data_IF_357638912832
#
_entry.id   IF_357638912832
#
_cell.length_a   1.000
_cell.length_b   1.000
_cell.length_c   1.000
_cell.angle_alpha   90.00
_cell.angle_beta   90.00
_cell.angle_gamma   90.00
#
_symmetry.space_group_name_H-M   'P 1'
#
loop_
_entity.id
_entity.type
_entity.pdbx_description
1 polymer ?
#
# COMPACT_ATOMS: atom_id res chain seq x y z
N UNK A 1 -25.21 -21.28 92.15
CA UNK A 1 -26.35 -21.18 91.13
C UNK A 1 -25.61 -20.91 89.63
N UNK A 2 -26.10 -21.37 88.78
CA UNK A 2 -26.12 -21.31 87.79
C UNK A 2 -24.82 -20.46 86.60
N UNK A 3 -23.69 -21.28 86.50
CA UNK A 3 -22.75 -20.91 84.94
C UNK A 3 -23.81 -21.41 84.00
N UNK A 4 -23.72 -20.92 82.64
CA UNK A 4 -24.19 -20.87 81.69
C UNK A 4 -23.25 -20.72 80.72
N UNK A 5 -22.69 -21.51 79.36
CA UNK A 5 -21.73 -21.51 78.69
C UNK A 5 -22.12 -21.33 77.31
N UNK A 6 -21.77 -20.33 76.67
CA UNK A 6 -22.40 -19.95 75.64
C UNK A 6 -21.66 -20.34 75.00
N UNK A 7 -21.27 -21.61 73.46
CA UNK A 7 -20.31 -22.65 72.55
C UNK A 7 -20.44 -21.27 71.38
N UNK A 8 -20.34 -20.30 70.88
CA UNK A 8 -20.44 -19.67 69.65
C UNK A 8 -20.25 -20.84 68.49
N UNK A 9 -21.13 -21.16 67.77
CA UNK A 9 -20.59 -22.53 66.83
C UNK A 9 -20.70 -21.21 65.74
N UNK A 10 -19.86 -21.26 65.05
CA UNK A 10 -19.39 -21.04 63.45
C UNK A 10 -20.28 -21.22 62.49
N UNK A 11 -21.28 -19.71 61.69
CA UNK A 11 -22.14 -20.19 60.83
C UNK A 11 -21.52 -19.66 59.75
N UNK A 12 -20.36 -20.25 59.63
CA UNK A 12 -19.78 -20.20 58.12
C UNK A 12 -20.04 -20.69 56.56
N UNK A 13 -20.30 -21.74 57.08
CA UNK A 13 -20.52 -22.84 55.99
C UNK A 13 -21.64 -22.86 54.67
N UNK A 14 -22.03 -22.40 54.88
CA UNK A 14 -23.45 -22.37 53.58
C UNK A 14 -23.55 -21.32 52.61
N UNK A 15 -22.59 -20.29 52.84
CA UNK A 15 -22.37 -19.56 51.60
C UNK A 15 -21.04 -19.86 50.64
N UNK A 16 -19.96 -20.63 51.24
CA UNK A 16 -18.93 -21.23 50.65
C UNK A 16 -19.12 -22.42 49.78
N UNK A 17 -20.36 -23.69 50.04
CA UNK A 17 -20.98 -25.03 49.52
C UNK A 17 -22.01 -24.34 48.58
N UNK A 18 -22.27 -23.08 48.27
CA UNK A 18 -23.30 -22.59 47.27
C UNK A 18 -22.23 -21.77 45.80
N UNK A 19 -21.13 -21.09 46.63
CA UNK A 19 -20.04 -20.92 45.75
C UNK A 19 -18.98 -22.16 45.27
N UNK A 20 -18.57 -23.19 46.05
CA UNK A 20 -18.16 -24.15 45.32
C UNK A 20 -19.43 -25.08 44.47
N UNK A 21 -20.58 -25.03 44.76
CA UNK A 21 -21.58 -25.70 43.57
C UNK A 21 -21.29 -24.80 41.96
N UNK A 22 -21.65 -23.81 42.55
CA UNK A 22 -21.53 -22.50 40.97
C UNK A 22 -20.42 -22.91 40.38
N UNK A 23 -18.84 -22.85 41.24
CA UNK A 23 -17.84 -22.49 40.40
C UNK A 23 -17.81 -24.52 39.47
N UNK A 24 -18.76 -25.28 40.21
CA UNK A 24 -18.44 -26.91 39.66
C UNK A 24 -19.10 -26.87 38.81
N UNK A 25 -20.14 -26.41 39.07
CA UNK A 25 -20.93 -26.50 37.39
C UNK A 25 -20.59 -25.24 36.08
N UNK A 26 -20.22 -24.56 36.05
CA UNK A 26 -19.00 -23.82 35.12
C UNK A 26 -17.77 -24.33 34.79
N UNK A 27 -16.92 -25.33 35.81
CA UNK A 27 -15.81 -25.88 35.76
C UNK A 27 -16.21 -27.09 34.53
N UNK A 28 -17.25 -27.83 34.90
CA UNK A 28 -18.23 -28.73 33.85
C UNK A 28 -18.58 -28.09 32.81
N UNK A 29 -19.04 -27.14 32.92
CA UNK A 29 -19.16 -26.58 31.25
C UNK A 29 -18.34 -26.01 30.51
N UNK A 30 -17.05 -25.57 31.00
CA UNK A 30 -15.89 -25.26 29.98
C UNK A 30 -14.48 -26.69 30.06
N UNK A 31 -14.83 -27.43 30.73
CA UNK A 31 -13.61 -29.08 30.39
C UNK A 31 -14.10 -29.27 29.12
N UNK A 32 -13.10 -29.28 28.32
CA UNK A 32 -12.79 -29.51 27.14
C UNK A 32 -12.37 -31.34 27.42
N UNK A 33 -12.89 -32.16 26.15
CA UNK A 33 -12.34 -33.36 26.32
C UNK A 33 -10.75 -33.83 26.31
N UNK A 34 -10.30 -34.31 26.26
CA UNK A 34 -8.96 -34.65 26.53
C UNK A 34 -8.35 -34.48 25.22
N UNK A 35 -8.94 -35.06 24.30
CA UNK A 35 -8.75 -35.33 22.45
C UNK A 35 -8.35 -33.87 22.04
N UNK A 36 -9.46 -32.98 22.69
CA UNK A 36 -9.51 -31.76 21.84
C UNK A 36 -8.66 -31.14 22.49
N UNK A 37 -7.84 -30.78 23.80
CA UNK A 37 -6.98 -30.42 24.27
C UNK A 37 -5.62 -30.46 23.76
N UNK A 38 -5.39 -32.16 23.52
CA UNK A 38 -4.25 -32.33 23.06
C UNK A 38 -4.09 -32.35 21.32
N UNK A 39 -4.92 -32.17 20.34
CA UNK A 39 -5.46 -31.85 19.87
C UNK A 39 -4.87 -30.47 19.36
N UNK A 40 -5.50 -29.18 19.93
CA UNK A 40 -5.21 -27.91 19.83
C UNK A 40 -3.85 -27.43 20.22
N UNK A 41 -2.98 -28.11 21.51
CA UNK A 41 -1.77 -27.79 22.04
C UNK A 41 -1.11 -28.67 20.79
N UNK A 42 -1.46 -29.43 20.02
CA UNK A 42 -0.50 -29.97 18.86
C UNK A 42 -0.87 -28.64 17.18
N UNK A 43 -1.72 -27.89 17.09
CA UNK A 43 -2.13 -27.34 16.59
C UNK A 43 -1.17 -25.83 16.92
N UNK A 44 -1.06 -25.19 18.09
CA UNK A 44 0.06 -24.95 18.08
C UNK A 44 1.30 -25.08 18.24
N UNK A 45 1.94 -26.10 17.48
CA UNK A 45 3.14 -26.38 17.33
C UNK A 45 3.82 -27.31 18.24
N UNK A 46 3.47 -27.21 19.89
CA UNK A 46 4.01 -28.81 20.10
C UNK A 46 3.41 -29.56 20.06
N UNK A 47 4.06 -31.13 19.95
CA UNK A 47 4.08 -32.36 19.80
C UNK A 47 3.95 -32.90 21.45
N UNK A 48 2.34 -32.80 21.31
CA UNK A 48 1.48 -33.02 22.58
C UNK A 48 0.43 -34.14 22.60
N UNK A 49 0.90 -35.08 22.84
CA UNK A 49 -0.31 -36.49 23.06
C UNK A 49 -1.42 -36.30 24.42
N UNK A 50 -2.54 -37.53 23.75
CA UNK A 50 -3.61 -37.79 25.05
C UNK A 50 -2.53 -38.46 26.36
N UNK A 51 -1.53 -38.83 25.96
CA UNK A 51 -0.78 -39.42 27.37
C UNK A 51 -0.37 -39.13 27.82
N UNK A 52 -0.15 -37.88 27.61
CA UNK A 52 1.17 -36.45 28.15
C UNK A 52 0.48 -35.83 29.20
N UNK A 53 -1.35 -35.88 28.85
CA UNK A 53 -1.86 -35.25 29.39
C UNK A 53 -2.65 -35.91 30.60
N UNK A 54 -2.91 -37.31 30.18
CA UNK A 54 -2.91 -37.99 31.89
C UNK A 54 -1.98 -38.52 32.53
N UNK A 55 -0.73 -38.17 31.92
CA UNK A 55 0.57 -38.45 32.95
C UNK A 55 1.60 -37.01 32.64
N UNK A 56 1.18 -36.06 32.84
CA UNK A 56 1.89 -34.08 32.58
C UNK A 56 3.44 -34.43 33.23
N UNK A 57 4.20 -34.18 32.10
CA UNK A 57 5.73 -34.08 32.65
C UNK A 57 5.83 -32.83 32.84
N UNK A 58 6.40 -32.02 33.62
CA UNK A 58 6.57 -30.81 34.09
C UNK A 58 7.75 -30.22 33.18
N UNK A 59 7.94 -30.81 32.36
CA UNK A 59 8.95 -29.74 31.66
C UNK A 59 8.46 -29.68 29.96
N UNK A 60 7.13 -30.81 29.87
CA UNK A 60 6.64 -30.57 28.84
C UNK A 60 5.36 -29.14 28.85
N UNK A 61 4.53 -29.29 30.02
CA UNK A 61 3.93 -28.47 30.41
C UNK A 61 4.24 -26.77 30.80
N UNK A 62 5.49 -26.83 30.91
CA UNK A 62 6.49 -25.66 31.12
C UNK A 62 6.62 -25.35 29.44
N UNK A 63 7.25 -25.71 28.91
CA UNK A 63 7.33 -25.18 27.18
C UNK A 63 5.72 -24.70 26.45
N UNK A 64 4.77 -25.79 27.20
CA UNK A 64 3.08 -25.03 26.66
C UNK A 64 2.89 -23.31 27.09
N UNK A 65 3.29 -23.64 28.24
CA UNK A 65 2.80 -22.39 29.22
C UNK A 65 3.36 -21.32 28.65
N UNK A 66 5.30 -21.40 28.74
CA UNK A 66 6.08 -20.46 27.75
C UNK A 66 5.42 -20.23 26.67
N UNK A 67 4.70 -20.91 25.51
CA UNK A 67 4.53 -20.45 23.96
C UNK A 67 3.26 -19.91 24.59
N UNK A 68 1.96 -20.25 25.58
CA UNK A 68 0.95 -19.16 25.68
C UNK A 68 1.46 -17.91 26.12
N UNK A 69 2.47 -17.73 26.77
CA UNK A 69 2.78 -16.54 27.51
C UNK A 69 3.48 -15.38 26.16
N UNK A 70 4.40 -16.16 25.48
CA UNK A 70 4.84 -15.51 24.09
C UNK A 70 3.56 -14.80 23.66
N UNK A 71 2.79 -15.68 23.00
CA UNK A 71 1.91 -16.08 22.12
C UNK A 71 0.94 -14.74 22.43
N UNK A 72 0.10 -14.60 24.05
CA UNK A 72 -0.37 -13.35 24.48
C UNK A 72 0.24 -12.54 25.46
N UNK A 73 1.31 -12.39 25.52
CA UNK A 73 1.62 -11.26 26.50
C UNK A 73 2.95 -10.64 25.67
N UNK A 74 3.53 -11.69 24.62
CA UNK A 74 4.95 -10.87 24.04
C UNK A 74 5.80 -11.37 25.36
N UNK A 75 5.84 -12.29 25.93
CA UNK A 75 6.78 -12.37 26.74
C UNK A 75 7.86 -13.40 26.64
N UNK A 76 9.04 -12.65 25.93
CA UNK A 76 10.01 -13.89 25.96
C UNK A 76 10.94 -13.87 27.09
N UNK A 77 11.80 -14.93 27.12
CA UNK A 77 12.70 -14.92 27.82
C UNK A 77 13.92 -13.98 28.01
N UNK A 78 13.58 -13.35 27.01
CA UNK A 78 14.66 -11.85 26.23
C UNK A 78 14.10 -10.38 27.36
N UNK A 79 13.06 -10.68 27.03
CA UNK A 79 12.07 -9.58 27.70
C UNK A 79 12.24 -9.51 29.35
N UNK A 80 11.77 -10.94 29.97
CA UNK A 80 12.00 -11.73 31.50
C UNK A 80 13.64 -11.19 32.07
N UNK A 81 13.98 -11.56 31.46
CA UNK A 81 15.35 -11.86 31.51
C UNK A 81 16.15 -10.53 32.43
N UNK A 82 16.30 -9.16 31.02
CA UNK A 82 16.74 -7.78 31.65
C UNK A 82 15.56 -7.12 33.04
N UNK A 83 14.27 -7.62 32.81
CA UNK A 83 14.25 -6.96 34.08
C UNK A 83 13.86 -7.90 35.21
N UNK A 84 14.21 -8.82 35.39
CA UNK A 84 14.78 -9.63 36.40
C UNK A 84 16.07 -9.33 36.91
N UNK A 85 17.00 -9.39 36.17
CA UNK A 85 18.18 -8.76 36.58
C UNK A 85 18.06 -7.94 37.47
N UNK A 86 17.57 -7.05 36.39
CA UNK A 86 17.69 -5.38 37.10
C UNK A 86 16.55 -5.47 38.79
N UNK A 87 15.92 -6.22 38.68
CA UNK A 87 15.03 -6.10 39.87
C UNK A 87 15.80 -7.02 41.36
N UNK A 88 16.84 -7.94 40.35
CA UNK A 88 17.61 -8.64 41.34
C UNK A 88 18.73 -8.45 42.35
N UNK A 89 19.19 -7.03 41.29
CA UNK A 89 20.26 -5.90 41.62
C UNK A 89 19.75 -4.84 42.27
N UNK A 90 18.33 -4.65 42.27
CA UNK A 90 17.79 -3.76 43.20
C UNK A 90 17.47 -4.08 45.02
N UNK A 91 17.07 -5.51 44.74
CA UNK A 91 16.82 -6.02 46.18
C UNK A 91 18.53 -6.74 46.81
N UNK A 92 19.39 -7.48 46.11
CA UNK A 92 20.58 -7.55 46.35
C UNK A 92 21.62 -6.96 46.34
N UNK A 93 21.87 -6.00 45.60
CA UNK A 93 23.04 -5.53 44.82
C UNK A 93 24.22 -6.00 44.50
N UNK A 94 25.28 -5.78 45.03
CA UNK A 94 26.53 -6.97 44.55
C UNK A 94 26.13 -8.40 44.72
N UNK A 95 25.12 -8.33 45.68
CA UNK A 95 24.73 -10.33 45.15
C UNK A 95 23.85 -10.84 44.59
N UNK A 96 23.29 -10.16 43.39
CA UNK A 96 22.76 -10.47 42.47
C UNK A 96 22.64 -12.05 42.44
N UNK A 97 24.20 -12.81 41.96
CA UNK A 97 24.38 -13.85 41.87
C UNK A 97 23.36 -15.24 42.64
N UNK A 98 22.77 -14.73 43.97
CA UNK A 98 22.71 -15.59 44.70
C UNK A 98 21.12 -16.13 44.41
N UNK A 99 20.57 -15.46 43.34
CA UNK A 99 19.15 -15.98 42.40
C UNK A 99 19.94 -16.51 41.66
N UNK A 100 19.98 -17.99 41.17
CA UNK A 100 20.67 -18.59 39.98
C UNK A 100 19.42 -17.98 38.98
N UNK A 101 19.94 -17.15 37.51
CA UNK A 101 19.30 -16.72 36.28
C UNK A 101 18.18 -17.57 35.84
N UNK A 102 17.98 -18.89 36.09
CA UNK A 102 16.64 -19.94 35.75
C UNK A 102 15.74 -19.40 36.65
N UNK A 103 15.79 -19.70 37.77
CA UNK A 103 15.16 -19.17 39.21
C UNK A 103 14.63 -17.77 38.89
N UNK A 104 15.27 -17.06 39.10
CA UNK A 104 14.59 -15.49 38.44
C UNK A 104 13.59 -15.70 37.38
N UNK A 105 14.04 -15.60 36.54
CA UNK A 105 13.59 -15.72 34.95
C UNK A 105 12.18 -17.15 34.85
N UNK A 106 12.24 -18.15 35.25
CA UNK A 106 10.88 -18.85 36.24
C UNK A 106 9.95 -18.26 36.75
N UNK A 107 10.88 -17.02 38.06
CA UNK A 107 9.53 -16.59 38.63
C UNK A 107 9.05 -15.72 37.76
N UNK A 108 9.93 -14.82 36.99
CA UNK A 108 9.52 -13.38 36.40
C UNK A 108 8.02 -14.38 35.52
N UNK A 109 8.55 -15.31 34.09
CA UNK A 109 7.24 -15.81 33.86
C UNK A 109 6.17 -16.66 34.92
N UNK A 110 6.30 -16.91 35.71
CA UNK A 110 5.00 -17.24 37.21
C UNK A 110 4.55 -15.80 37.31
N UNK A 111 4.75 -14.94 37.36
CA UNK A 111 4.18 -13.62 37.41
C UNK A 111 3.32 -13.00 36.63
N UNK A 112 3.98 -13.16 35.11
CA UNK A 112 3.39 -12.94 33.94
C UNK A 112 2.16 -13.99 33.85
N UNK A 113 2.46 -15.05 33.99
CA UNK A 113 1.61 -16.47 33.41
C UNK A 113 0.39 -16.56 35.04
N UNK A 114 0.36 -15.75 35.79
CA UNK A 114 -0.69 -15.51 36.87
C UNK A 114 -1.63 -14.31 36.11
N UNK A 115 -1.19 -13.37 35.89
CA UNK A 115 -1.35 -12.33 35.63
C UNK A 115 -2.55 -13.06 34.20
N UNK A 116 -2.21 -13.89 33.29
CA UNK A 116 -2.89 -14.24 32.10
C UNK A 116 -3.84 -15.29 32.22
N UNK A 117 -3.47 -16.09 33.77
CA UNK A 117 -4.54 -16.61 34.01
C UNK A 117 -5.59 -16.46 35.18
N UNK A 118 -5.08 -14.82 35.45
CA UNK A 118 -6.22 -14.15 36.20
C UNK A 118 -7.20 -13.89 35.08
N UNK A 119 -6.77 -13.69 33.65
CA UNK A 119 -7.69 -13.07 32.44
C UNK A 119 -8.27 -14.00 32.18
N UNK A 120 -8.00 -15.40 32.00
CA UNK A 120 -8.60 -16.80 31.45
C UNK A 120 -9.53 -17.50 32.51
N UNK A 121 -9.69 -16.41 33.65
CA UNK A 121 -10.71 -16.93 34.96
C UNK A 121 -10.14 -17.92 35.54
N UNK A 122 -8.89 -18.71 35.81
CA UNK A 122 -8.08 -19.13 37.05
C UNK A 122 -7.65 -18.56 37.71
N UNK A 123 -7.74 -18.02 38.63
CA UNK A 123 -7.54 -17.40 40.12
C UNK A 123 -6.85 -18.20 41.04
N UNK A 124 -6.88 -19.24 40.65
CA UNK A 124 -5.93 -20.26 42.07
C UNK A 124 -4.47 -20.59 41.10
N UNK A 125 -3.68 -20.10 40.21
CA UNK A 125 -2.56 -20.66 39.66
C UNK A 125 -1.43 -20.55 40.79
N UNK A 126 -0.38 -21.74 40.74
CA UNK A 126 0.29 -21.79 41.59
C UNK A 126 1.36 -22.71 41.19
N UNK A 127 3.01 -22.09 41.73
CA UNK A 127 4.22 -22.89 41.19
C UNK A 127 4.30 -24.49 41.25
N UNK A 128 3.35 -25.03 42.06
CA UNK A 128 3.07 -26.56 41.81
C UNK A 128 2.43 -26.71 39.91
N UNK A 129 1.82 -26.21 39.51
CA UNK A 129 1.10 -26.57 38.27
C UNK A 129 2.04 -25.90 37.09
N UNK A 130 2.99 -25.76 37.74
CA UNK A 130 4.62 -25.74 36.13
C UNK A 130 5.31 -27.07 36.76
N UNK A 131 5.74 -27.20 38.37
CA UNK A 131 6.81 -28.02 38.73
C UNK A 131 6.34 -29.31 38.60
N UNK A 132 5.05 -29.65 39.37
CA UNK A 132 4.30 -31.17 40.05
C UNK A 132 2.84 -31.22 38.99
N UNK A 133 3.04 -31.07 38.05
CA UNK A 133 1.52 -30.69 37.04
C UNK A 133 0.55 -32.06 37.70
N UNK A 134 -0.57 -31.86 38.04
CA UNK A 134 -1.30 -33.02 37.96
C UNK A 134 -2.85 -33.18 36.84
N UNK A 135 -3.12 -34.39 36.63
CA UNK A 135 -4.04 -34.24 35.06
C UNK A 135 -5.22 -33.33 35.69
N UNK A 136 -6.13 -33.51 36.83
CA UNK A 136 -7.18 -32.99 36.82
C UNK A 136 -7.24 -31.35 36.39
N UNK A 137 -6.27 -30.66 37.28
CA UNK A 137 -5.92 -29.32 37.35
C UNK A 137 -4.95 -28.87 36.02
N UNK A 138 -3.76 -29.32 35.07
CA UNK A 138 -4.06 -29.22 34.18
C UNK A 138 -4.60 -29.66 32.80
N UNK A 139 -5.76 -30.11 32.91
CA UNK A 139 -6.69 -30.67 32.16
C UNK A 139 -7.57 -29.53 32.03
N UNK A 140 -8.11 -28.96 33.46
CA UNK A 140 -9.00 -27.61 33.69
C UNK A 140 -8.39 -26.31 33.15
N UNK A 141 -6.85 -25.90 33.67
CA UNK A 141 -6.26 -25.04 33.02
C UNK A 141 -6.06 -24.83 31.45
N UNK A 142 -5.96 -25.88 31.16
CA UNK A 142 -5.57 -25.54 29.55
C UNK A 142 -6.85 -25.68 28.98
N UNK A 143 -8.48 -26.32 29.69
CA UNK A 143 -9.19 -26.01 28.83
C UNK A 143 -9.70 -24.40 28.96
N UNK A 144 -9.76 -23.88 30.04
CA UNK A 144 -9.85 -22.48 30.11
C UNK A 144 -9.03 -21.39 29.21
N UNK A 145 -7.61 -21.68 28.84
CA UNK A 145 -6.85 -21.10 28.12
C UNK A 145 -7.15 -21.28 26.77
N UNK A 146 -7.51 -22.43 26.26
CA UNK A 146 -8.12 -22.77 25.06
C UNK A 146 -9.34 -22.25 24.86
N UNK A 147 -10.36 -22.02 25.75
CA UNK A 147 -11.79 -21.30 25.87
C UNK A 147 -11.42 -19.90 25.02
N UNK A 148 -9.73 -19.57 26.15
CA UNK A 148 -9.38 -18.23 25.98
C UNK A 148 -9.27 -17.51 24.40
N UNK A 149 -8.50 -18.25 24.21
CA UNK A 149 -7.94 -18.47 22.61
C UNK A 149 -8.99 -18.27 21.44
N UNK A 150 -9.89 -19.51 21.89
CA UNK A 150 -11.21 -19.21 20.74
C UNK A 150 -11.87 -18.19 21.09
N UNK A 151 -12.30 -17.43 21.97
CA UNK A 151 -12.54 -16.15 22.22
C UNK A 151 -11.84 -15.46 21.68
N UNK A 152 -10.73 -14.63 21.88
CA UNK A 152 -9.67 -14.19 20.71
C UNK A 152 -9.77 -13.91 19.48
N UNK A 153 -9.80 -15.40 18.99
CA UNK A 153 -10.06 -15.92 17.49
C UNK A 153 -11.50 -15.21 17.34
N UNK A 154 -12.16 -15.26 17.42
CA UNK A 154 -13.56 -15.12 17.09
C UNK A 154 -13.61 -13.63 17.47
N UNK A 155 -13.12 -12.64 18.02
CA UNK A 155 -12.87 -11.18 18.23
C UNK A 155 -11.83 -10.51 16.76
N UNK A 156 -10.98 -11.09 16.52
CA UNK A 156 -10.03 -10.40 15.58
C UNK A 156 -10.34 -9.87 14.48
N UNK A 157 -11.57 -10.64 14.21
CA UNK A 157 -12.19 -9.82 12.68
C UNK A 157 -12.83 -8.50 12.99
N UNK A 158 -12.76 -7.57 14.27
CA UNK A 158 -13.43 -6.61 14.50
C UNK A 158 -12.24 -5.88 15.46
N UNK A 159 -11.03 -6.64 15.99
CA UNK A 159 -9.59 -5.73 15.99
C UNK A 159 -9.61 -5.43 14.76
N UNK A 160 -8.93 -6.58 13.89
CA UNK A 160 -8.53 -5.76 12.37
C UNK A 160 -9.06 -4.85 12.08
N UNK A 161 -10.46 -4.93 11.90
CA UNK A 161 -11.26 -4.21 11.83
C UNK A 161 -10.93 -2.82 12.19
N UNK A 162 -10.77 -2.50 13.17
CA UNK A 162 -10.11 -1.37 13.74
C UNK A 162 -8.85 -1.11 13.78
N UNK A 163 -7.85 -2.04 13.71
CA UNK A 163 -6.67 -1.88 13.28
C UNK A 163 -6.27 -1.38 12.02
N UNK A 164 -7.05 -2.04 10.58
CA UNK A 164 -7.02 -1.25 9.56
C UNK A 164 -7.41 -0.50 9.35
N UNK A 165 -8.48 0.31 9.74
CA UNK A 165 -8.94 1.60 9.96
C UNK A 165 -7.85 2.66 10.23
N UNK A 166 -6.91 2.29 11.45
CA UNK A 166 -5.97 3.21 12.42
C UNK A 166 -5.01 3.16 11.08
N UNK A 167 -4.55 2.33 10.27
CA UNK A 167 -3.72 2.16 9.33
C UNK A 167 -3.69 3.18 8.41
N UNK A 168 -5.01 2.97 7.93
CA UNK A 168 -5.46 3.58 7.06
C UNK A 168 -5.67 5.34 7.57
N UNK A 169 -6.10 5.46 8.37
CA UNK A 169 -5.97 6.87 9.22
C UNK A 169 -4.47 7.36 9.15
N UNK A 170 -3.83 6.54 9.68
CA UNK A 170 -2.10 6.56 9.37
C UNK A 170 -1.65 6.97 8.18
N UNK A 171 -1.50 6.41 7.22
CA UNK A 171 -1.19 6.27 6.04
C UNK A 171 -2.26 7.93 4.95
N UNK A 172 -2.86 7.68 5.77
CA UNK A 172 -3.83 9.29 4.70
C UNK A 172 -3.20 10.65 5.79
N UNK A 173 -2.72 10.41 7.09
CA UNK A 173 -2.01 11.65 7.56
C UNK A 173 -0.74 11.68 7.29
N UNK A 174 -0.06 10.78 6.86
CA UNK A 174 1.58 10.55 6.29
C UNK A 174 1.37 11.31 4.72
N UNK A 175 0.29 10.98 3.60
CA UNK A 175 0.11 11.48 2.59
C UNK A 175 0.05 13.10 2.69
N UNK A 176 -0.94 13.50 3.52
CA UNK A 176 -1.36 14.93 3.61
C UNK A 176 -0.03 15.77 4.00
N UNK A 177 0.68 14.89 5.38
CA UNK A 177 1.97 15.71 5.56
C UNK A 177 2.77 15.73 4.30
N UNK A 178 2.94 14.57 3.81
CA UNK A 178 4.04 15.14 2.65
C UNK A 178 3.49 15.98 1.51
N UNK A 179 2.06 16.14 0.91
CA UNK A 179 1.41 17.21 0.47
C UNK A 179 1.64 18.60 0.68
N UNK A 180 1.08 18.95 2.11
CA UNK A 180 1.41 20.18 2.54
C UNK A 180 2.86 20.55 2.89
N UNK A 181 3.89 19.72 2.62
CA UNK A 181 5.29 20.14 2.90
C UNK A 181 5.31 20.32 1.36
N UNK A 182 4.75 19.60 0.23
CA UNK A 182 5.22 20.12 -1.14
C UNK A 182 4.82 21.59 -1.39
N UNK A 183 3.62 21.82 -1.01
CA UNK A 183 2.83 22.81 -0.78
C UNK A 183 2.93 24.02 -0.22
N UNK A 184 3.93 24.01 0.79
CA UNK A 184 4.95 24.76 1.89
C UNK A 184 5.87 25.52 0.44
N UNK A 185 6.95 24.33 0.10
CA UNK A 185 8.07 24.28 -0.86
C UNK A 185 7.60 25.29 -1.67
N UNK A 186 6.54 24.84 -2.73
CA UNK A 186 5.79 26.02 -3.54
C UNK A 186 5.67 26.84 -3.46
N UNK A 187 5.13 27.16 -2.20
CA UNK A 187 4.77 28.59 -1.73
C UNK A 187 5.76 29.77 -1.58
N UNK A 188 7.00 29.07 -0.96
CA UNK A 188 8.36 29.56 -0.90
C UNK A 188 8.89 29.97 -2.05
N UNK A 189 8.70 28.69 -2.98
CA UNK A 189 9.56 29.03 -4.48
C UNK A 189 8.63 30.25 -5.12
N UNK A 190 7.04 30.56 -4.91
CA UNK A 190 6.58 31.29 -5.27
C UNK A 190 6.90 33.03 -4.46
N UNK A 191 6.79 32.67 -3.39
CA UNK A 191 7.60 34.27 -2.52
C UNK A 191 9.01 34.27 -3.13
N UNK A 192 10.15 33.61 -3.40
CA UNK A 192 11.08 34.10 -3.74
C UNK A 192 11.45 34.93 -5.40
N UNK A 193 9.96 33.94 -6.27
CA UNK A 193 10.09 34.77 -7.40
C UNK A 193 9.48 35.79 -7.25
N UNK A 194 8.39 36.18 -6.63
CA UNK A 194 7.43 37.61 -6.32
C UNK A 194 8.79 38.70 -5.72
N UNK A 195 9.42 38.17 -4.85
CA UNK A 195 10.15 39.03 -4.17
C UNK A 195 11.54 39.73 -5.52
N UNK A 196 11.89 38.66 -6.36
CA UNK A 196 12.90 39.15 -7.46
C UNK A 196 11.91 39.94 -8.37
N UNK A 197 10.80 39.47 -8.96
CA UNK A 197 10.07 40.08 -9.71
C UNK A 197 10.04 41.70 -9.40
N UNK A 198 9.41 42.05 -8.05
CA UNK A 198 9.21 42.62 -7.29
C UNK A 198 10.65 43.79 -7.38
N UNK A 199 11.26 43.72 -7.20
CA UNK A 199 13.08 43.99 -7.77
C UNK A 199 13.26 44.81 -9.19
N UNK A 200 13.26 43.79 -10.13
CA UNK A 200 12.83 43.95 -11.51
C UNK A 200 11.77 45.41 -12.00
N UNK A 201 10.51 45.02 -11.38
CA UNK A 201 9.46 45.75 -11.08
C UNK A 201 9.96 47.24 -10.56
N UNK A 202 10.62 47.66 -9.10
CA UNK A 202 10.96 48.73 -8.95
C UNK A 202 12.15 49.00 -9.98
N UNK A 203 13.02 48.61 -10.29
CA UNK A 203 14.14 48.72 -11.28
C UNK A 203 13.54 49.76 -12.92
N UNK A 204 12.59 48.94 -13.29
CA UNK A 204 11.78 49.34 -14.01
C UNK A 204 10.80 50.91 -13.67
N UNK A 205 9.93 50.59 -12.77
CA UNK A 205 9.54 52.10 -12.23
C UNK A 205 10.35 53.03 -12.14
N UNK A 206 11.40 52.76 -11.25
CA UNK A 206 12.22 54.09 -11.41
C UNK A 206 12.64 54.57 -12.71
N UNK A 207 13.44 53.39 -13.76
CA UNK A 207 13.52 54.25 -14.81
C UNK A 207 12.49 55.17 -15.25
N UNK A 208 10.97 54.43 -15.12
CA UNK A 208 10.28 55.17 -16.01
C UNK A 208 9.95 56.14 -15.24
N UNK A 209 10.18 56.56 -14.42
CA UNK A 209 9.94 58.05 -13.77
C UNK A 209 11.07 58.83 -13.81
N UNK A 210 12.28 58.55 -14.19
CA UNK A 210 13.55 59.07 -14.07
C UNK A 210 13.48 59.43 -15.68
N UNK A 211 12.68 58.60 -16.99
CA UNK A 211 11.96 58.78 -18.40
C UNK A 211 11.15 60.14 -18.38
N UNK A 212 10.70 60.20 -17.37
CA UNK A 212 8.92 60.90 -17.44
C UNK A 212 9.71 62.57 -16.98
N UNK A 213 10.73 62.30 -15.48
CA UNK A 213 11.15 63.31 -15.45
C UNK A 213 11.77 64.53 -16.65
N UNK A 214 12.43 63.35 -17.19
CA UNK A 214 13.53 64.16 -18.69
C UNK A 214 12.64 64.63 -19.46
N UNK A 215 11.60 63.46 -20.07
CA UNK A 215 10.45 64.28 -20.75
C UNK A 215 9.93 65.50 -20.37
N UNK A 216 9.52 65.68 -19.01
CA UNK A 216 8.68 67.06 -18.83
C UNK A 216 9.82 68.41 -18.60
N UNK A 217 11.63 67.93 -18.75
CA UNK A 217 12.41 68.72 -18.63
C UNK A 217 12.58 69.20 -20.42
N UNK A 218 12.76 68.27 -21.32
CA UNK A 218 12.79 68.70 -22.38
C UNK A 218 11.53 69.33 -22.88
N UNK A 219 10.40 68.80 -23.09
CA UNK A 219 9.22 69.76 -23.01
C UNK A 219 9.52 71.38 -22.50
N UNK A 220 9.65 71.46 -21.17
CA UNK A 220 9.50 72.78 -21.02
C UNK A 220 11.15 73.57 -21.81
N UNK A 221 12.61 72.55 -22.05
CA UNK A 221 13.25 73.00 -23.20
C UNK A 221 12.88 73.85 -24.16
N UNK A 222 11.78 72.61 -25.03
CA UNK A 222 10.65 72.77 -25.93
C UNK A 222 9.90 74.04 -26.17
N UNK A 223 9.33 74.09 -24.91
CA UNK A 223 8.69 75.83 -25.11
C UNK A 223 9.31 77.20 -24.78
N UNK A 224 10.60 76.84 -23.80
CA UNK A 224 11.81 78.08 -24.37
C UNK A 224 11.81 78.44 -25.36
N UNK A 225 12.36 77.35 -25.95
CA UNK A 225 12.87 77.35 -27.52
C UNK A 225 11.57 77.71 -28.42
N UNK A 226 10.91 77.61 -27.92
CA UNK A 226 9.44 77.46 -29.00
C UNK A 226 9.02 79.28 -28.68
N UNK A 227 9.02 79.99 -27.40
CA UNK A 227 8.84 81.30 -27.68
C UNK A 227 10.04 82.24 -27.72
N UNK A 228 11.52 81.27 -27.97
CA UNK A 228 12.57 82.49 -28.36
C UNK A 228 12.29 82.51 -29.49
N UNK A 229 11.79 81.60 -30.16
CA UNK A 229 11.46 81.70 -31.82
C UNK A 229 10.37 82.47 -32.37
N UNK A 230 9.54 82.37 -31.52
CA UNK A 230 8.16 83.55 -31.99
C UNK A 230 8.97 84.85 -31.73
N UNK A 231 9.76 84.84 -30.53
CA UNK A 231 10.25 86.53 -30.53
C UNK A 231 10.93 86.29 -31.06
N UNK A 232 12.21 86.12 -32.06
CA UNK A 232 13.10 86.18 -32.77
C UNK A 232 12.36 86.45 -34.28
N UNK A 233 10.86 86.01 -34.11
CA UNK A 233 10.38 86.00 -35.58
C UNK A 233 9.09 86.98 -35.35
N UNK A 234 9.32 87.57 -34.24
CA UNK A 234 8.06 88.48 -34.35
C UNK A 234 9.40 90.00 -34.61
N UNK A 235 10.85 89.84 -33.91
CA UNK A 235 11.89 90.65 -34.36
C UNK A 235 12.60 90.78 -35.44
N UNK A 236 12.32 89.50 -36.58
CA UNK A 236 12.53 89.83 -38.10
C UNK A 236 11.41 90.69 -38.51
N UNK A 237 9.92 90.42 -38.17
CA UNK A 237 8.72 90.69 -39.07
C UNK A 237 9.19 92.45 -38.57
N UNK A 238 8.97 93.02 -37.23
CA UNK A 238 9.33 94.26 -36.73
C UNK A 238 10.50 94.81 -38.13
N UNK A 239 11.69 94.26 -38.34
CA UNK A 239 12.62 94.29 -38.64
C UNK A 239 12.35 94.70 -40.30
N UNK A 240 11.62 93.81 -40.92
CA UNK A 240 10.95 93.87 -41.94
C UNK A 240 10.06 94.86 -42.52
N UNK A 241 9.04 95.37 -41.49
CA UNK A 241 7.86 96.00 -42.06
C UNK A 241 9.17 97.13 -41.90
N UNK A 242 10.25 97.69 -40.94
CA UNK A 242 11.38 98.62 -40.60
C UNK A 242 11.61 99.15 -42.12
N UNK A 243 12.33 98.14 -42.76
CA UNK A 243 12.94 97.60 -43.71
C UNK A 243 12.06 98.60 -45.04
N UNK A 244 11.00 97.98 -45.03
CA UNK A 244 9.98 98.39 -45.88
C UNK A 244 8.80 100.08 -45.82
N UNK A 245 9.32 100.31 -44.17
CA UNK A 245 8.72 101.83 -44.40
C UNK A 245 9.98 102.65 -44.80
N UNK A 246 11.49 102.28 -44.65
CA UNK A 246 12.33 102.81 -44.81
C UNK A 246 12.59 102.71 -46.38
N UNK A 247 12.69 101.81 -47.42
CA UNK A 247 12.29 101.74 -48.44
C UNK A 247 11.41 102.80 -49.16
N UNK A 248 9.83 102.62 -48.52
CA UNK A 248 8.72 103.74 -49.08
C UNK A 248 9.34 105.06 -48.87
N UNK A 249 10.07 105.32 -47.82
CA UNK A 249 10.51 106.42 -47.36
C UNK A 249 11.27 106.67 -48.39
N UNK A 250 12.58 105.64 -48.75
CA UNK A 250 13.49 106.45 -49.74
C UNK A 250 12.97 106.12 -51.68
N UNK A 251 11.72 105.38 -51.60
CA UNK A 251 11.10 105.05 -52.47
C UNK A 251 9.98 107.08 -52.97
N UNK A 252 9.72 107.37 -52.06
CA UNK A 252 9.20 108.74 -52.10
C UNK A 252 9.94 109.98 -52.06
N UNK A 253 11.26 109.58 -51.93
CA UNK A 253 12.27 110.90 -51.43
C UNK A 253 12.65 111.03 -52.76
N UNK A 254 12.97 109.24 -53.87
CA UNK A 254 13.04 109.29 -55.19
C UNK A 254 12.18 109.88 -55.89
N UNK A 255 11.21 109.53 -55.27
CA UNK A 255 9.32 110.39 -56.62
C UNK A 255 9.30 111.96 -55.95
N UNK A 256 10.03 112.07 -55.02
CA UNK A 256 10.01 113.81 -54.96
C UNK A 256 11.53 113.98 -55.50
N UNK A 257 12.43 113.60 -55.87
CA UNK A 257 13.84 113.45 -56.75
C UNK A 257 13.08 113.59 -57.83
N UNK A 258 12.39 112.79 -58.29
CA UNK A 258 11.93 112.62 -59.65
C UNK A 258 10.95 113.72 -60.25
N UNK A 259 10.61 114.08 -58.76
CA UNK A 259 9.09 115.45 -58.88
C UNK A 259 10.04 117.12 -59.34
N UNK A 260 11.18 116.59 -58.66
CA UNK A 260 12.08 117.65 -58.77
C UNK A 260 12.76 117.51 -60.10
N UNK A 261 13.32 116.41 -60.43
CA UNK A 261 13.72 116.02 -62.23
C UNK A 261 13.49 116.66 -63.23
N UNK A 262 12.16 116.99 -63.80
CA UNK A 262 11.63 117.74 -64.91
C UNK A 262 11.87 119.36 -64.67
N UNK A 263 12.49 120.17 -63.40
CA UNK A 263 12.75 121.32 -62.86
C UNK A 263 14.32 121.27 -63.00
N UNK A 264 15.08 120.18 -62.93
CA UNK A 264 16.79 120.00 -63.07
C UNK A 264 17.25 119.72 -64.39
N UNK A 265 16.49 119.16 -65.32
CA UNK A 265 17.38 118.58 -66.56
C UNK A 265 16.38 118.01 -67.58
N UNK A 266 16.33 118.61 -68.97
CA UNK A 266 15.91 118.30 -69.96
C UNK A 266 16.26 116.94 -70.78
N UNK A 267 15.46 116.22 -70.97
CA UNK A 267 15.57 115.61 -72.59
C UNK A 267 15.00 114.42 -72.47
N UNK A 268 13.80 114.32 -73.55
CA UNK A 268 13.15 113.34 -74.00
C UNK A 268 13.34 111.93 -74.05
N UNK A 269 14.90 111.60 -74.08
CA UNK A 269 15.76 110.35 -74.05
C UNK A 269 15.63 109.53 -72.48
N UNK A 270 15.61 110.10 -71.59
CA UNK A 270 15.60 110.05 -69.92
C UNK A 270 14.75 109.32 -69.91
N UNK A 271 13.22 109.72 -70.32
CA UNK A 271 12.37 109.04 -69.94
C UNK A 271 11.76 107.65 -70.81
N UNK A 272 12.41 107.63 -72.22
CA UNK A 272 12.85 106.05 -72.83
C UNK A 272 13.45 105.60 -72.19
N UNK A 273 14.60 105.91 -71.98
CA UNK A 273 15.43 104.83 -70.82
C UNK A 273 14.76 104.37 -69.54
N UNK A 274 14.31 105.03 -68.85
CA UNK A 274 13.38 104.62 -67.87
C UNK A 274 11.96 103.76 -68.08
N UNK A 275 11.09 103.82 -69.15
CA UNK A 275 10.50 103.06 -69.82
C UNK A 275 10.87 101.36 -70.18
N UNK A 276 12.48 101.90 -70.69
CA UNK A 276 12.70 100.75 -71.50
C UNK A 276 12.89 99.68 -69.84
N UNK A 277 13.48 100.46 -68.88
CA UNK A 277 14.21 99.84 -67.75
C UNK A 277 13.17 99.37 -66.76
N UNK A 278 11.74 100.05 -66.81
CA UNK A 278 10.63 99.45 -66.34
C UNK A 278 10.11 97.99 -67.16
N UNK A 279 10.09 97.75 -68.03
CA UNK A 279 9.92 96.93 -69.00
C UNK A 279 10.90 95.78 -68.91
N UNK A 280 12.02 96.37 -68.76
CA UNK A 280 13.25 95.09 -68.67
C UNK A 280 12.76 94.55 -67.27
N UNK A 281 12.14 95.53 -65.77
CA UNK A 281 12.28 94.76 -64.73
C UNK A 281 10.85 93.76 -64.65
N UNK A 282 9.97 94.31 -65.43
CA UNK A 282 9.09 93.52 -65.41
C UNK A 282 9.23 92.10 -66.08
N UNK A 283 9.89 92.40 -67.07
CA UNK A 283 9.83 91.03 -68.11
C UNK A 283 10.92 90.02 -66.90
N UNK A 284 12.10 90.60 -66.08
CA UNK A 284 12.48 90.21 -65.06
C UNK A 284 11.93 90.17 -64.08
N UNK A 285 11.01 90.09 -63.42
CA UNK A 285 10.14 89.34 -62.37
C UNK A 285 9.19 88.64 -63.20
N UNK A 286 8.70 88.64 -64.20
CA UNK A 286 7.99 87.67 -65.28
C UNK A 286 8.68 86.58 -64.99
N UNK A 287 10.05 86.57 -65.29
CA UNK A 287 10.71 85.45 -65.38
C UNK A 287 11.29 84.87 -63.95
N UNK A 288 11.36 85.45 -63.03
CA UNK A 288 11.56 85.22 -61.84
C UNK A 288 10.18 84.35 -61.07
N UNK A 289 8.89 84.99 -61.30
CA UNK A 289 8.25 84.21 -61.25
C UNK A 289 7.78 82.91 -61.64
N UNK A 290 7.81 82.81 -63.24
CA UNK A 290 8.27 81.55 -63.52
C UNK A 290 9.29 81.13 -63.32
N UNK A 291 10.23 81.36 -62.85
CA UNK A 291 11.24 80.40 -62.37
C UNK A 291 10.76 79.97 -61.06
N UNK A 292 10.48 80.78 -60.15
CA UNK A 292 9.52 80.15 -58.33
C UNK A 292 8.32 79.46 -59.03
N UNK A 293 7.48 79.49 -60.29
CA UNK A 293 6.31 78.38 -60.46
C UNK A 293 6.87 77.08 -60.90
N UNK A 294 8.16 76.76 -61.51
CA UNK A 294 8.61 76.01 -62.13
C UNK A 294 9.22 75.19 -60.71
N UNK A 295 10.12 75.73 -60.11
CA UNK A 295 10.50 75.64 -58.50
C UNK A 295 9.28 74.85 -57.24
N UNK A 296 8.67 75.23 -57.64
CA UNK A 296 7.10 74.99 -56.77
C UNK A 296 6.13 73.51 -57.38
N UNK A 297 6.21 73.60 -58.86
CA UNK A 297 5.91 72.68 -59.30
C UNK A 297 7.13 71.07 -59.35
N UNK A 298 8.46 71.31 -59.24
CA UNK A 298 9.25 70.27 -59.08
C UNK A 298 8.89 69.63 -57.46
N UNK A 299 8.87 71.40 -56.67
CA UNK A 299 8.87 70.42 -54.97
C UNK A 299 7.70 69.97 -54.53
N UNK A 300 5.94 70.29 -55.30
CA UNK A 300 5.22 69.54 -55.64
C UNK A 300 5.09 68.31 -56.01
N UNK A 301 5.95 67.73 -57.12
CA UNK A 301 6.41 66.67 -57.60
C UNK A 301 6.97 65.85 -56.55
N UNK A 302 8.15 66.56 -56.19
CA UNK A 302 9.17 65.44 -54.76
C UNK A 302 7.67 65.36 -53.72
N UNK A 303 7.38 66.05 -53.50
CA UNK A 303 5.85 66.20 -52.24
C UNK A 303 5.23 64.75 -52.26
N UNK A 304 5.04 64.86 -53.66
CA UNK A 304 4.04 63.58 -54.15
C UNK A 304 4.88 62.12 -53.68
N UNK A 305 6.06 61.98 -54.25
CA UNK A 305 6.94 60.88 -54.36
C UNK A 305 7.34 60.57 -52.51
N UNK A 306 7.43 61.77 -51.38
CA UNK A 306 7.52 61.46 -50.60
C UNK A 306 6.56 60.74 -49.89
N UNK A 307 4.80 61.12 -50.61
CA UNK A 307 3.71 60.86 -50.13
C UNK A 307 3.66 58.94 -50.56
N UNK A 308 4.10 58.73 -51.59
CA UNK A 308 4.04 57.76 -51.73
C UNK A 308 4.94 56.76 -51.27
N UNK A 309 5.92 57.18 -50.19
CA UNK A 309 7.48 56.27 -50.23
C UNK A 309 6.94 56.19 -48.66
N UNK A 310 6.70 57.12 -47.91
CA UNK A 310 5.40 57.37 -46.60
C UNK A 310 4.34 56.34 -46.39
N UNK A 311 4.33 55.89 -47.72
CA UNK A 311 2.84 54.80 -47.83
C UNK A 311 3.06 53.47 -47.78
N UNK A 312 4.39 53.07 -48.78
CA UNK A 312 5.08 52.06 -48.89
C UNK A 312 5.98 51.42 -47.72
N UNK A 313 6.25 52.49 -46.92
CA UNK A 313 6.65 52.62 -45.71
C UNK A 313 5.86 52.09 -44.33
N UNK A 314 4.69 52.50 -44.12
CA UNK A 314 3.33 52.51 -43.58
C UNK A 314 2.59 51.05 -43.81
N UNK A 315 2.68 50.42 -45.09
CA UNK A 315 2.44 49.06 -45.74
C UNK A 315 3.53 48.32 -44.90
N UNK A 316 4.98 48.45 -45.06
CA UNK A 316 6.14 47.79 -44.79
C UNK A 316 6.01 47.34 -43.27
N UNK A 317 5.97 48.33 -42.19
CA UNK A 317 5.84 48.30 -40.72
C UNK A 317 4.44 47.39 -40.48
N UNK A 318 3.24 47.62 -40.67
CA UNK A 318 2.40 46.44 -40.80
C UNK A 318 2.38 44.96 -41.35
N UNK A 319 3.37 45.24 -42.28
CA UNK A 319 4.00 43.60 -42.80
C UNK A 319 4.77 43.18 -41.71
N UNK A 320 6.01 43.99 -40.87
CA UNK A 320 6.62 43.71 -39.57
C UNK A 320 5.86 43.25 -38.98
N UNK A 321 4.77 44.17 -38.49
CA UNK A 321 3.45 43.67 -37.18
C UNK A 321 2.99 42.35 -37.35
N UNK A 322 2.88 42.04 -38.60
CA UNK A 322 1.73 40.66 -38.83
C UNK A 322 3.12 39.55 -38.37
N UNK A 323 4.34 39.76 -39.20
CA UNK A 323 5.43 38.98 -39.07
C UNK A 323 5.68 38.79 -37.65
N UNK A 324 5.73 39.50 -36.62
CA UNK A 324 6.01 39.52 -35.45
C UNK A 324 4.93 38.71 -34.34
N UNK A 325 3.54 38.63 -34.93
CA UNK A 325 2.31 38.14 -34.50
C UNK A 325 1.89 36.18 -35.29
N UNK A 326 2.59 36.18 -36.21
CA UNK A 326 3.54 34.47 -36.60
C UNK A 326 4.28 34.36 -36.08
N UNK A 327 5.19 34.88 -35.82
CA UNK A 327 6.56 34.32 -35.15
C UNK A 327 6.04 33.84 -33.73
N UNK A 328 5.46 35.25 -32.71
CA UNK A 328 4.83 34.72 -31.91
C UNK A 328 4.05 33.06 -31.70
N UNK A 329 3.21 32.90 -32.77
CA UNK A 329 2.17 32.12 -32.83
C UNK A 329 3.42 30.67 -33.12
N UNK A 330 4.14 30.78 -33.98
CA UNK A 330 4.97 30.19 -34.06
C UNK A 330 5.87 29.29 -32.58
N UNK A 331 6.65 30.36 -32.20
CA UNK A 331 7.13 30.00 -30.85
C UNK A 331 5.95 29.04 -29.68
N UNK A 332 5.26 29.62 -29.52
CA UNK A 332 4.08 28.95 -28.93
C UNK A 332 3.54 27.53 -29.50
N UNK A 333 3.35 27.43 -30.82
CA UNK A 333 3.30 26.48 -31.20
C UNK A 333 4.11 25.23 -31.33
N UNK A 334 5.68 25.39 -31.13
CA UNK A 334 6.90 25.01 -30.91
C UNK A 334 7.14 24.60 -29.11
N UNK A 335 6.79 25.14 -28.19
CA UNK A 335 6.55 25.22 -27.21
C UNK A 335 5.48 23.84 -27.04
N UNK A 336 4.24 24.10 -27.46
CA UNK A 336 3.26 22.69 -27.59
C UNK A 336 3.64 21.78 -27.90
N UNK A 337 4.57 21.92 -29.04
CA UNK A 337 5.22 20.65 -29.67
C UNK A 337 6.34 19.68 -29.00
N UNK A 338 7.12 20.65 -27.83
CA UNK A 338 8.02 20.12 -27.50
C UNK A 338 7.01 19.28 -25.98
N UNK A 339 6.28 19.96 -25.42
CA UNK A 339 5.62 19.24 -24.39
C UNK A 339 4.85 18.07 -24.43
N UNK A 340 4.15 18.22 -25.98
CA UNK A 340 3.68 17.09 -26.78
C UNK A 340 4.52 15.89 -27.25
N UNK A 341 5.92 16.51 -27.38
CA UNK A 341 6.70 14.87 -27.45
C UNK A 341 7.13 14.56 -26.12
N UNK A 342 7.87 15.57 -25.26
CA UNK A 342 7.97 14.94 -23.80
C UNK A 342 6.63 14.14 -23.07
N UNK A 343 5.55 14.48 -23.31
CA UNK A 343 4.51 13.59 -22.66
C UNK A 343 4.17 12.29 -23.71
N UNK A 344 4.93 12.19 -25.05
CA UNK A 344 4.85 10.97 -25.75
C UNK A 344 5.75 10.47 -25.54
N UNK A 345 6.75 11.07 -24.91
CA UNK A 345 8.33 10.28 -24.73
C UNK A 345 7.87 9.47 -23.09
N UNK A 346 7.22 10.40 -22.28
CA UNK A 346 6.77 9.98 -20.63
C UNK A 346 6.09 8.44 -20.91
N UNK A 347 5.10 8.29 -22.16
CA UNK A 347 3.74 8.09 -22.06
C UNK A 347 4.81 6.24 -22.85
N UNK A 348 5.33 6.68 -23.62
CA UNK A 348 6.47 5.75 -24.29
C UNK A 348 7.31 4.95 -23.14
N UNK A 349 8.00 5.34 -22.46
CA UNK A 349 8.69 4.72 -21.06
C UNK A 349 7.69 3.57 -20.22
N UNK A 350 6.40 4.46 -20.08
CA UNK A 350 5.28 3.90 -19.70
C UNK A 350 4.92 2.69 -20.10
N UNK A 351 4.59 2.95 -21.20
CA UNK A 351 4.13 1.55 -21.92
C UNK A 351 5.41 0.58 -22.15
N UNK A 352 6.60 0.97 -22.63
CA UNK A 352 7.76 0.13 -22.24
C UNK A 352 8.09 -0.70 -20.87
N UNK A 353 7.77 0.00 -20.15
CA UNK A 353 7.36 -0.72 -18.60
C UNK A 353 6.25 -1.81 -18.20
N UNK A 354 5.56 -1.47 -18.57
CA UNK A 354 3.91 -1.91 -18.56
C UNK A 354 3.98 -3.32 -19.66
N UNK A 355 4.88 -3.06 -20.22
CA UNK A 355 5.10 -4.33 -21.50
C UNK A 355 5.96 -5.24 -20.92
N UNK A 356 7.09 -4.64 -20.01
CA UNK A 356 7.84 -5.56 -19.42
C UNK A 356 7.62 -6.40 -18.15
N UNK A 357 6.28 -5.44 -17.74
CA UNK A 357 5.96 -6.25 -16.44
C UNK A 357 4.71 -7.07 -17.01
N UNK A 358 4.11 -7.31 -17.71
CA UNK A 358 3.47 -8.07 -18.42
C UNK A 358 3.75 -9.20 -18.57
N UNK A 359 4.84 -9.18 -19.51
CA UNK A 359 5.93 -10.10 -20.02
C UNK A 359 6.17 -11.12 -18.75
N UNK A 360 6.81 -10.30 -17.80
CA UNK A 360 7.26 -10.29 -16.42
C UNK A 360 5.82 -11.90 -15.67
N UNK A 361 4.88 -11.02 -15.50
CA UNK A 361 3.88 -12.02 -15.33
C UNK A 361 3.04 -12.85 -15.95
N UNK A 362 3.41 -12.61 -17.23
CA UNK A 362 2.75 -13.78 -17.95
C UNK A 362 4.05 -15.17 -18.07
N UNK A 363 5.64 -15.34 -17.83
CA UNK A 363 6.56 -15.79 -17.75
C UNK A 363 6.10 -16.67 -15.82
N UNK A 364 6.00 -15.65 -15.28
CA UNK A 364 5.33 -16.41 -13.66
C UNK A 364 4.41 -16.85 -13.55
N UNK A 365 3.14 -16.69 -14.57
CA UNK A 365 1.87 -17.37 -14.68
C UNK A 365 2.19 -18.75 -15.88
N UNK A 366 3.02 -18.77 -16.59
CA UNK A 366 3.71 -20.10 -17.30
C UNK A 366 4.01 -20.87 -16.27
N UNK A 367 4.89 -20.66 -15.14
CA UNK A 367 5.58 -21.13 -14.27
C UNK A 367 5.04 -21.62 -13.19
N UNK A 368 3.56 -21.20 -13.39
CA UNK A 368 2.62 -21.54 -11.99
C UNK A 368 1.71 -22.97 -12.95
N UNK A 369 1.26 -22.21 -14.01
CA UNK A 369 0.66 -23.62 -14.88
C UNK A 369 1.49 -25.00 -14.70
N UNK A 370 2.75 -25.02 -14.85
CA UNK A 370 3.52 -25.83 -15.17
C UNK A 370 3.36 -27.22 -13.83
N UNK A 371 3.47 -26.02 -12.67
CA UNK A 371 3.07 -26.66 -11.80
C UNK A 371 2.07 -27.36 -11.31
N UNK A 372 1.00 -26.38 -11.46
CA UNK A 372 -0.18 -26.98 -11.42
C UNK A 372 -0.55 -28.27 -12.03
N UNK A 373 -0.30 -28.43 -13.57
CA UNK A 373 -0.13 -30.00 -14.21
C UNK A 373 0.39 -30.40 -13.86
N UNK A 374 2.63 -30.19 -13.20
CA UNK A 374 3.26 -31.66 -12.52
C UNK A 374 2.36 -32.11 -11.33
N UNK A 375 1.41 -30.87 -10.17
CA UNK A 375 0.74 -31.48 -9.20
C UNK A 375 -0.76 -32.58 -9.51
N UNK A 376 -0.73 -31.77 -10.37
CA UNK A 376 -2.38 -32.98 -11.32
C UNK A 376 -1.62 -33.99 -11.33
N UNK A 377 -0.71 -34.34 -12.83
CA UNK A 377 -0.47 -35.37 -12.91
C UNK A 377 0.13 -36.51 -12.05
N UNK A 378 1.10 -36.02 -10.49
CA UNK A 378 1.76 -36.72 -9.39
C UNK A 378 -0.01 -37.35 -8.74
N UNK A 379 -0.54 -36.29 -8.38
CA UNK A 379 -2.02 -36.77 -8.04
C UNK A 379 -2.81 -37.79 -8.74
N UNK A 380 -2.71 -37.92 -10.10
CA UNK A 380 -3.58 -39.18 -10.92
C UNK A 380 -2.30 -39.91 -10.66
N UNK A 381 -1.30 -39.73 -10.61
CA UNK A 381 -0.70 -41.25 -11.23
C UNK A 381 -0.64 -41.81 -8.99
N UNK A 382 -0.94 -40.93 -8.24
CA UNK A 382 -0.84 -41.46 -6.87
C UNK A 382 -2.31 -42.32 -6.72
N UNK A 383 -3.44 -41.08 -7.33
CA UNK A 383 -4.61 -41.79 -7.37
C UNK A 383 -5.01 -43.45 -8.21
N UNK A 384 -4.24 -43.74 -9.52
CA UNK A 384 -3.93 -44.91 -10.19
C UNK A 384 -3.33 -45.72 -9.51
N UNK A 385 -2.09 -45.80 -8.87
CA UNK A 385 -1.50 -46.35 -7.41
C UNK A 385 -2.36 -46.77 -6.47
N UNK A 386 -3.00 -45.80 -5.85
CA UNK A 386 -4.16 -46.65 -4.69
C UNK A 386 -4.87 -47.11 -5.36
N UNK A 387 -5.54 -46.93 -7.04
CA UNK A 387 -6.60 -48.13 -7.18
C UNK A 387 -6.26 -49.33 -7.77
N UNK A 388 -5.10 -49.02 -8.03
CA UNK A 388 -4.37 -50.95 -8.19
C UNK A 388 -3.80 -51.13 -7.28
N UNK A 389 -3.49 -51.09 -6.38
CA UNK A 389 -3.24 -51.48 -4.84
C UNK A 389 -4.69 -52.03 -4.02
N UNK A 390 -5.43 -51.22 -4.98
CA UNK A 390 -6.84 -51.72 -4.34
C UNK A 390 -7.35 -52.37 -4.85
N UNK A 391 -7.01 -53.08 -6.25
CA UNK A 391 -7.56 -54.01 -6.60
C UNK A 391 -6.97 -55.77 -6.52
N UNK A 392 -5.06 -55.16 -6.34
CA UNK A 392 -4.52 -56.18 -5.72
C UNK A 392 -5.29 -56.67 -4.49
N UNK A 393 -5.37 -55.70 -3.68
CA UNK A 393 -5.99 -56.20 -2.23
C UNK A 393 -7.60 -56.54 -2.36
N UNK A 394 -7.95 -56.46 -3.01
CA UNK A 394 -9.27 -56.76 -3.16
C UNK A 394 -9.51 -58.28 -3.98
N UNK A 395 -8.29 -58.88 -5.00
CA UNK A 395 -7.97 -59.93 -5.80
C UNK A 395 -7.48 -61.09 -4.55
N UNK A 396 -6.43 -60.57 -3.69
CA UNK A 396 -5.89 -61.07 -2.33
C UNK A 396 -7.02 -61.48 -1.33
N UNK A 397 -7.57 -60.73 -1.28
CA UNK A 397 -8.99 -60.70 -0.07
C UNK A 397 -9.99 -61.79 -0.85
N UNK A 398 -10.47 -62.22 -2.41
CA UNK A 398 -10.89 -62.84 -2.87
C UNK A 398 -10.26 -63.99 -2.73
N UNK A 399 -9.02 -64.83 -2.76
CA UNK A 399 -8.15 -65.81 -2.53
C UNK A 399 -8.08 -66.29 -1.54
N UNK A 400 -8.12 -65.39 -0.43
CA UNK A 400 -7.94 -65.69 0.81
C UNK A 400 -9.51 -66.23 1.47
N UNK A 401 -10.54 -65.86 0.54
CA UNK A 401 -11.72 -66.22 1.20
C UNK A 401 -12.13 -67.25 0.71
N UNK A 402 -11.47 -67.72 -0.66
CA UNK A 402 -12.02 -68.96 -1.40
C UNK A 402 -11.07 -70.29 -0.46
N UNK A 403 -9.66 -69.91 -0.13
CA UNK A 403 -8.84 -70.66 0.66
C UNK A 403 -9.39 -70.92 1.88
N UNK A 404 -10.10 -70.17 2.52
CA UNK A 404 -10.45 -70.48 3.69
C UNK A 404 -11.81 -71.18 3.48
N UNK A 405 -12.42 -70.85 2.31
CA UNK A 405 -13.84 -71.75 2.28
C UNK A 405 -13.41 -72.86 1.90
N UNK A 406 -12.42 -73.59 0.74
CA UNK A 406 -11.84 -74.75 0.53
C UNK A 406 -11.07 -75.72 1.66
N UNK A 407 -10.97 -74.66 3.13
CA UNK A 407 -10.02 -75.43 4.06
C UNK A 407 -11.21 -75.49 5.02
N UNK A 408 -12.43 -74.68 5.24
CA UNK A 408 -13.51 -75.72 5.59
C UNK A 408 -14.45 -76.23 4.99
N UNK A 409 -14.47 -76.42 3.93
CA UNK A 409 -14.76 -77.92 3.22
C UNK A 409 -14.08 -79.09 3.66
N UNK A 410 -12.71 -79.00 3.72
CA UNK A 410 -11.32 -80.12 3.93
C UNK A 410 -12.36 -80.32 5.60
N UNK A 411 -11.99 -79.61 6.28
CA UNK A 411 -11.96 -79.65 7.86
C UNK A 411 -13.88 -80.58 7.93
N UNK A 412 -14.34 -79.98 6.86
CA UNK A 412 -15.68 -80.80 7.35
C UNK A 412 -15.73 -82.38 6.39
N UNK A 413 -15.20 -82.31 5.57
CA UNK A 413 -14.86 -83.74 4.98
C UNK A 413 -14.01 -84.46 6.11
N UNK A 414 -13.03 -83.84 6.60
CA UNK A 414 -12.29 -84.34 7.64
C UNK A 414 -13.33 -85.25 8.56
N UNK A 415 -13.95 -83.92 9.43
CA UNK A 415 -14.88 -84.69 10.59
C UNK A 415 -16.08 -85.37 10.38
N UNK A 416 -16.67 -85.30 8.86
CA UNK A 416 -17.49 -86.62 8.19
C UNK A 416 -16.66 -87.87 8.24
N UNK A 417 -15.55 -87.92 8.44
CA UNK A 417 -14.44 -89.14 8.26
C UNK A 417 -14.52 -89.44 9.47
N UNK A 418 -14.05 -88.67 10.18
CA UNK A 418 -13.68 -88.85 11.45
C UNK A 418 -15.15 -89.75 12.81
N UNK A 419 -16.12 -88.89 11.80
CA UNK A 419 -17.54 -89.50 12.66
C UNK A 419 -18.04 -90.37 11.95
N UNK A 420 -17.83 -90.54 10.50
CA UNK A 420 -17.64 -92.16 10.44
C UNK A 420 -17.02 -93.08 10.82
N UNK A 421 -15.50 -92.92 10.81
CA UNK A 421 -14.70 -94.08 11.89
C UNK A 421 -15.29 -94.05 13.00
N UNK A 422 -15.50 -92.78 13.96
CA UNK A 422 -16.33 -93.44 15.47
C UNK A 422 -17.34 -94.16 15.59
N UNK A 423 -18.21 -93.92 14.51
CA UNK A 423 -19.65 -94.72 14.43
C UNK A 423 -19.42 -96.26 14.39
N UNK A 424 -18.21 -96.64 13.37
CA UNK A 424 -17.59 -98.14 12.62
C UNK A 424 -17.02 -98.49 14.05
N UNK A 425 -16.43 -97.67 14.56
CA UNK A 425 -15.43 -98.22 15.91
C UNK A 425 -16.33 -98.57 17.25
N UNK A 426 -17.56 -97.77 17.33
CA UNK A 426 -18.75 -98.29 18.33
C UNK A 426 -19.63 -99.15 18.13
N UNK A 427 -19.77 -99.34 16.27
CA UNK A 427 -20.49 -100.95 16.09
C UNK A 427 -19.66 -102.05 16.15
N UNK A 428 -18.19 -101.77 15.74
CA UNK A 428 -17.53 -103.11 15.99
C UNK A 428 -17.42 -103.02 17.47
N UNK A 429 -17.61 -102.09 18.90
CA UNK A 429 -17.30 -102.53 19.97
C UNK A 429 -18.60 -103.25 20.44
N UNK A 430 -19.59 -103.03 19.74
CA UNK A 430 -21.32 -103.21 20.00
C UNK A 430 -20.78 -104.75 19.81
N UNK A 431 -20.43 -104.99 18.91
CA UNK A 431 -20.26 -106.40 17.95
C UNK A 431 -19.32 -107.39 18.92
N UNK A 432 -17.85 -106.94 19.65
CA UNK A 432 -17.35 -107.37 20.10
C UNK A 432 -17.74 -107.64 21.44
N UNK A 433 -18.76 -106.64 21.98
CA UNK A 433 -19.76 -106.89 23.24
C UNK A 433 -20.22 -108.03 23.25
N UNK A 434 -21.37 -108.05 22.17
CA UNK A 434 -22.37 -109.07 21.89
C UNK A 434 -21.70 -110.49 21.67
N UNK A 435 -20.01 -110.60 20.89
CA UNK A 435 -18.94 -111.86 20.81
C UNK A 435 -18.94 -112.36 22.22
N UNK A 436 -18.41 -111.56 22.94
CA UNK A 436 -18.12 -111.58 24.67
C UNK A 436 -19.60 -111.92 25.75
N UNK A 437 -20.57 -111.71 25.26
CA UNK A 437 -22.28 -112.21 25.98
C UNK A 437 -22.75 -113.25 25.45
N UNK A 438 -22.21 -113.69 24.14
CA UNK A 438 -23.05 -115.04 23.63
C UNK A 438 -21.46 -115.93 23.94
N UNK A 439 -20.02 -115.67 23.94
CA UNK A 439 -18.78 -116.90 24.44
C UNK A 439 -19.31 -117.03 25.97
N UNK A 440 -19.73 -115.87 27.01
CA UNK A 440 -20.17 -116.25 28.16
C UNK A 440 -21.03 -116.92 28.29
N UNK A 441 -22.14 -116.65 27.60
CA UNK A 441 -23.81 -117.41 27.51
C UNK A 441 -23.60 -119.09 27.20
N UNK A 442 -22.18 -119.41 26.04
CA UNK A 442 -22.19 -120.43 25.87
C UNK A 442 -21.19 -121.06 27.24
N UNK A 443 -20.38 -120.60 27.62
CA UNK A 443 -19.37 -120.65 28.33
C UNK A 443 -20.59 -121.41 29.85
N UNK A 444 -21.48 -120.07 30.43
CA UNK A 444 -22.61 -120.37 31.54
C UNK A 444 -23.49 -122.00 31.20
N UNK A 445 -23.96 -121.86 29.64
CA UNK A 445 -24.27 -123.18 29.11
C UNK A 445 -23.08 -124.63 29.25
N UNK A 446 -22.20 -124.50 28.93
CA UNK A 446 -21.19 -125.89 29.36
C UNK A 446 -20.86 -125.96 30.98
N UNK A 447 -21.06 -124.40 31.63
CA UNK A 447 -21.07 -124.96 33.03
C UNK A 447 -22.41 -125.52 33.60
N UNK A 448 -23.20 -125.19 33.12
CA UNK A 448 -24.66 -125.98 33.42
C UNK A 448 -24.83 -127.36 32.90
N UNK A 449 -24.47 -127.92 32.01
CA UNK A 449 -23.95 -128.84 31.57
C UNK A 449 -22.75 -129.78 32.04
N UNK A 450 -21.73 -129.06 32.64
CA UNK A 450 -20.63 -129.77 33.98
C UNK A 450 -21.47 -129.84 35.18
N UNK A 451 -22.29 -128.93 35.44
CA UNK A 451 -23.26 -129.23 36.71
C UNK A 451 -24.05 -130.37 36.70
N UNK A 452 -24.47 -129.91 35.60
CA UNK A 452 -25.99 -131.67 35.64
C UNK A 452 -25.42 -132.79 35.40
N UNK A 453 -23.85 -132.88 34.60
CA UNK A 453 -23.13 -134.30 34.13
C UNK A 453 -22.81 -134.64 36.24
N UNK A 454 -22.39 -133.64 37.14
CA UNK A 454 -22.02 -133.83 38.21
C UNK A 454 -22.99 -134.47 38.72
N UNK A 455 -24.14 -133.87 39.04
CA UNK A 455 -25.45 -134.02 39.83
C UNK A 455 -25.99 -135.33 38.91
N UNK A 456 -25.78 -135.84 38.08
CA UNK A 456 -25.94 -137.27 37.53
C UNK A 456 -25.14 -138.26 38.15
N UNK A 457 -23.75 -138.19 38.05
CA UNK A 457 -22.91 -138.52 39.04
C UNK A 457 -23.46 -138.88 40.39
N UNK A 458 -23.33 -137.72 41.34
CA UNK A 458 -23.72 -137.85 42.09
C UNK A 458 -25.10 -138.82 42.62
N UNK A 459 -25.79 -138.70 42.08
CA UNK A 459 -27.39 -139.35 42.05
C UNK A 459 -26.69 -141.38 41.81
N UNK A 460 -25.91 -141.55 41.28
CA UNK A 460 -25.55 -142.66 40.70
C UNK A 460 -24.85 -143.23 41.89
N UNK A 461 -24.20 -142.59 43.03
CA UNK A 461 -23.08 -143.24 44.14
C UNK A 461 -24.73 -143.09 45.08
#
# INVERSE_FOLDING_TARGET
MAYNSRTTQYRGGQQQHRQQKKESETDAFLRLPDKVIAGCINDIGIPFTMADLLKPNPQQVQMVFEWFAELFMNTTQETVEPAMLAAAEDIAGDQADIFPPDTRNLMGFLVSLRKLMLQCGVHDFTFTDITRPTYDRIAKIFSYLINFVRFRESQTSAIDAHFNKSEDTKMRIETLYAENQELEQRLEEMKRQQKEMDGVVREKTSRNDELKTRLLELRRDQERVAETFERVKGEKARKQTLLEEKTEKLLKSRQECEKLRPYVSQSPESLQSALTELSDNLAHDKSQVDGMERRMRALQTSMNTFTVVNNEVQSSIKLLEDILVELQKEDDQESKGIKNREALAERGNTVREVAHTEKLLQTQLARWQERIEALRKSSREKAEQAQARMEELHSVQKQLREERAEKQREMERRRIRIEQTEKKMADLKETIEDEIHRAHDEYLKMESHIKLYTTEIEKCL
#
